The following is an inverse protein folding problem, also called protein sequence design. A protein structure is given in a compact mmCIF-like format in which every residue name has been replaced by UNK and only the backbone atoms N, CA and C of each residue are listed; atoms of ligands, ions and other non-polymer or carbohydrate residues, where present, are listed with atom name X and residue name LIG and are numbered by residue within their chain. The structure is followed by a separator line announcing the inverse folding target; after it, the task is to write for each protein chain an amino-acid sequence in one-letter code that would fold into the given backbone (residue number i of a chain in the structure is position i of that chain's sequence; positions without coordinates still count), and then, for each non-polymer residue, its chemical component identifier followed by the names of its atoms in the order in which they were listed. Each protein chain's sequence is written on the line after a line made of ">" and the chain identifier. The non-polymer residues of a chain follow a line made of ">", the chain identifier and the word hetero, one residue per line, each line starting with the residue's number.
data_IF_878083349951
#
_entry.id   IF_878083349951
#
_cell.length_a   1.000
_cell.length_b   1.000
_cell.length_c   1.000
_cell.angle_alpha   90.00
_cell.angle_beta   90.00
_cell.angle_gamma   90.00
#
_symmetry.space_group_name_H-M   'P 1'
#
loop_
_entity.id
_entity.type
_entity.pdbx_description
1 polymer ?
#
# COMPACT_ATOMS: atom_id res chain seq x y z
N UNK A 1 18.85 24.15 14.41
CA UNK A 1 18.50 25.69 14.77
C UNK A 1 17.64 26.29 13.78
N UNK A 2 16.03 27.06 14.23
CA UNK A 2 15.25 27.50 13.51
C UNK A 2 15.92 28.85 12.29
N UNK A 3 16.23 28.01 11.02
CA UNK A 3 17.08 29.18 10.42
C UNK A 3 16.46 30.36 9.95
N UNK A 4 15.22 31.19 10.67
CA UNK A 4 14.76 32.00 10.78
C UNK A 4 16.34 33.00 11.37
N UNK A 5 17.01 32.99 12.58
CA UNK A 5 17.91 32.86 13.15
C UNK A 5 19.15 33.34 12.40
N UNK A 6 19.21 32.45 11.38
CA UNK A 6 20.02 33.09 10.30
C UNK A 6 19.63 33.77 8.94
N UNK A 7 18.60 33.74 8.16
CA UNK A 7 18.75 34.27 6.96
C UNK A 7 17.80 35.87 7.63
N UNK A 8 17.17 35.85 8.84
CA UNK A 8 16.90 37.83 9.43
C UNK A 8 17.88 37.84 9.33
N UNK A 9 18.94 38.21 10.28
CA UNK A 9 20.21 38.73 10.83
C UNK A 9 21.16 39.06 9.24
N UNK A 10 21.23 37.92 8.09
CA UNK A 10 21.62 37.98 6.87
C UNK A 10 21.11 39.42 6.19
N UNK A 11 19.77 38.74 5.73
CA UNK A 11 18.54 39.92 5.59
C UNK A 11 18.78 41.38 5.89
N UNK A 12 18.80 41.50 6.78
CA UNK A 12 19.01 42.73 7.79
C UNK A 12 20.59 43.56 7.42
N UNK A 13 21.24 42.60 7.72
CA UNK A 13 22.67 43.02 7.09
C UNK A 13 22.98 43.28 5.75
N UNK A 14 22.32 42.85 4.85
CA UNK A 14 22.71 42.98 3.74
C UNK A 14 21.75 44.44 3.18
N UNK A 15 20.02 44.91 3.62
CA UNK A 15 19.57 45.78 3.78
C UNK A 15 20.57 46.80 4.45
N UNK A 16 21.28 46.70 4.93
CA UNK A 16 21.92 47.57 5.67
C UNK A 16 23.32 47.92 4.97
N UNK A 17 24.08 47.08 4.07
CA UNK A 17 24.98 47.15 3.27
C UNK A 17 24.22 48.33 2.16
N UNK A 18 23.53 47.63 1.44
CA UNK A 18 22.90 48.05 -0.13
C UNK A 18 21.88 49.72 0.79
N UNK A 19 21.63 49.67 1.74
CA UNK A 19 21.47 51.29 2.23
C UNK A 19 22.24 51.85 2.52
N UNK A 20 23.69 51.95 3.07
CA UNK A 20 24.38 52.65 3.29
C UNK A 20 25.33 52.93 2.06
N UNK A 21 25.47 52.07 1.27
CA UNK A 21 25.54 52.47 -0.49
C UNK A 21 24.81 53.26 -0.88
N UNK A 22 23.70 53.06 -0.94
CA UNK A 22 22.58 54.23 -1.85
C UNK A 22 22.40 55.20 -1.07
N UNK A 23 21.89 55.32 0.49
CA UNK A 23 22.12 56.44 0.96
C UNK A 23 23.46 57.62 1.01
N UNK A 24 24.39 57.21 1.25
CA UNK A 24 26.12 57.55 0.62
C UNK A 24 25.97 58.48 -0.35
N UNK A 25 25.54 57.69 -1.60
CA UNK A 25 26.07 58.00 -3.14
C UNK A 25 24.75 59.36 -2.95
N UNK A 26 23.58 59.54 -2.09
CA UNK A 26 22.64 60.18 -1.88
C UNK A 26 22.58 61.60 -1.63
N UNK A 27 23.49 61.15 -0.13
CA UNK A 27 24.39 62.21 0.50
C UNK A 27 25.17 63.44 -0.21
N UNK A 28 26.18 62.52 -1.18
CA UNK A 28 27.36 62.93 -2.19
C UNK A 28 26.15 64.15 -2.90
N UNK A 29 25.42 63.29 -3.63
CA UNK A 29 24.81 64.16 -4.53
C UNK A 29 23.89 65.75 -3.98
N UNK A 30 23.20 65.53 -2.74
CA UNK A 30 23.36 66.39 -1.94
C UNK A 30 24.01 67.44 -1.53
N UNK A 31 24.92 67.29 -1.28
CA UNK A 31 26.39 67.98 -0.65
C UNK A 31 26.83 68.45 -2.36
N UNK A 32 26.70 68.43 -3.76
CA UNK A 32 27.40 68.56 -4.34
C UNK A 32 28.97 67.94 -5.27
N UNK A 33 28.50 67.07 -4.55
CA UNK A 33 30.38 65.70 -4.25
C UNK A 33 30.05 65.14 -5.30
N UNK A 34 31.44 64.86 -6.43
CA UNK A 34 31.26 63.44 -7.05
C UNK A 34 31.10 62.29 -5.72
N UNK A 35 30.10 61.43 -6.77
CA UNK A 35 29.89 59.86 -5.20
C UNK A 35 30.75 58.91 -5.75
N UNK A 36 31.40 59.00 -6.71
CA UNK A 36 32.31 58.39 -6.53
C UNK A 36 34.49 58.86 -6.19
N UNK A 37 34.06 59.95 -5.72
CA UNK A 37 35.82 60.48 -5.19
C UNK A 37 35.28 59.99 -3.16
N UNK A 38 34.79 59.23 -3.04
CA UNK A 38 34.00 59.35 -1.49
C UNK A 38 33.87 57.74 -1.72
N UNK A 39 34.32 57.26 -0.03
CA UNK A 39 34.58 56.31 -0.10
C UNK A 39 32.57 55.40 0.00
N UNK A 40 32.55 54.18 -0.50
CA UNK A 40 31.14 53.01 -0.39
C UNK A 40 31.18 53.39 0.92
N UNK A 41 31.56 53.32 2.23
CA UNK A 41 30.42 54.29 3.05
C UNK A 41 30.69 55.43 3.97
N UNK A 42 30.61 56.52 3.13
CA UNK A 42 30.63 57.62 3.48
C UNK A 42 29.66 58.18 4.69
N UNK A 43 28.55 57.45 5.08
CA UNK A 43 27.66 57.76 5.94
C UNK A 43 27.82 57.03 7.04
N UNK A 44 29.30 56.24 6.90
CA UNK A 44 29.92 55.59 8.35
C UNK A 44 30.69 56.72 9.03
N UNK A 45 31.91 56.91 7.95
CA UNK A 45 32.89 57.72 7.94
C UNK A 45 32.57 59.28 8.38
N UNK A 46 31.50 59.64 7.61
CA UNK A 46 31.36 61.29 7.64
C UNK A 46 29.81 61.44 9.11
N UNK A 47 29.93 60.32 9.85
CA UNK A 47 28.93 60.19 10.95
C UNK A 47 28.71 61.53 11.73
N UNK A 48 27.07 62.24 11.51
CA UNK A 48 27.48 63.76 12.20
C UNK A 48 26.83 63.51 13.79
N UNK A 49 26.81 62.20 14.03
CA UNK A 49 26.45 62.22 15.61
C UNK A 49 24.79 62.20 15.56
N UNK A 50 24.22 61.94 16.59
CA UNK A 50 22.90 60.96 16.82
C UNK A 50 21.86 62.37 16.71
N UNK A 51 22.29 63.94 17.10
CA UNK A 51 21.67 64.96 17.29
C UNK A 51 21.26 65.28 16.04
N UNK A 52 21.71 65.33 15.07
CA UNK A 52 21.99 65.90 13.80
C UNK A 52 21.57 65.04 12.58
N UNK A 53 21.32 64.11 13.09
CA UNK A 53 21.06 62.64 11.99
C UNK A 53 19.13 62.80 11.36
N UNK A 54 18.25 63.79 11.48
CA UNK A 54 17.31 64.42 11.45
C UNK A 54 17.49 65.53 10.76
N UNK A 55 18.19 66.05 10.56
CA UNK A 55 18.55 67.50 10.47
C UNK A 55 19.34 67.12 8.86
N UNK A 56 18.33 67.93 7.41
CA UNK A 56 19.25 68.11 6.42
C UNK A 56 21.12 68.29 6.64
N UNK A 57 21.62 67.66 5.59
CA UNK A 57 21.33 66.85 4.55
C UNK A 57 21.13 65.46 4.89
N UNK A 58 21.08 65.08 6.03
CA UNK A 58 21.53 63.85 6.76
C UNK A 58 20.06 62.61 7.01
N UNK A 59 18.66 63.40 6.63
CA UNK A 59 18.10 62.97 7.34
C UNK A 59 17.60 61.61 6.05
N UNK A 60 17.54 62.63 4.79
CA UNK A 60 17.06 61.51 3.66
C UNK A 60 18.09 60.59 3.25
N UNK A 61 19.30 60.51 3.44
CA UNK A 61 20.30 59.18 3.16
C UNK A 61 19.94 57.86 4.34
N UNK A 62 19.73 58.78 5.94
CA UNK A 62 19.45 57.61 6.51
C UNK A 62 17.69 56.83 6.59
N UNK A 63 17.11 57.61 6.13
CA UNK A 63 16.07 57.20 5.66
C UNK A 63 15.86 55.89 4.83
N UNK A 64 16.60 56.09 3.70
CA UNK A 64 17.25 54.91 2.48
C UNK A 64 17.95 53.96 3.47
N UNK A 65 18.74 54.34 4.47
CA UNK A 65 19.10 53.22 4.84
C UNK A 65 18.06 52.60 6.42
N UNK A 66 17.35 52.63 6.56
CA UNK A 66 16.43 52.54 7.40
C UNK A 66 15.22 51.66 6.89
N UNK A 67 14.63 52.33 5.44
CA UNK A 67 14.27 51.42 4.60
C UNK A 67 14.47 50.40 3.70
N UNK A 68 15.92 50.30 3.69
CA UNK A 68 16.17 49.42 2.45
C UNK A 68 16.56 48.12 4.04
N UNK A 69 16.93 48.89 4.68
CA UNK A 69 16.95 47.38 6.00
C UNK A 69 15.87 46.58 6.38
N UNK A 70 14.75 47.47 6.54
CA UNK A 70 12.93 46.71 6.35
C UNK A 70 12.75 45.98 5.23
N UNK A 71 13.01 46.40 4.53
CA UNK A 71 12.64 45.82 2.91
C UNK A 71 13.44 44.37 2.88
N UNK A 72 14.27 44.91 3.22
CA UNK A 72 14.91 43.24 2.86
C UNK A 72 14.97 42.63 4.06
N UNK A 73 14.88 43.07 5.16
CA UNK A 73 14.51 42.21 6.54
C UNK A 73 13.55 41.31 6.07
N UNK A 74 12.03 41.86 5.70
CA UNK A 74 10.79 41.23 5.74
C UNK A 74 10.68 40.64 4.43
N UNK A 75 11.70 40.55 3.13
CA UNK A 75 11.67 39.71 2.60
C UNK A 75 12.43 38.55 2.53
N UNK A 76 13.68 38.48 3.97
CA UNK A 76 14.02 37.55 4.09
C UNK A 76 13.03 36.83 5.29
N UNK A 77 12.50 37.16 5.77
CA UNK A 77 11.40 36.33 6.97
C UNK A 77 10.29 36.10 5.91
N UNK A 78 9.88 36.73 5.15
CA UNK A 78 8.71 35.84 4.20
C UNK A 78 9.60 34.37 3.30
N UNK A 79 10.85 34.84 2.88
CA UNK A 79 11.11 33.34 2.43
C UNK A 79 11.44 32.56 3.51
N UNK A 80 11.81 33.26 4.27
CA UNK A 80 11.83 31.68 5.41
C UNK A 80 10.63 30.67 5.92
N UNK A 81 9.90 31.80 6.29
CA UNK A 81 8.23 31.58 6.64
C UNK A 81 7.85 30.27 5.21
N UNK A 82 7.81 30.87 4.15
CA UNK A 82 7.15 30.15 3.30
C UNK A 82 8.23 28.70 2.75
N UNK A 83 9.50 28.37 3.19
CA UNK A 83 10.31 27.43 2.98
C UNK A 83 9.79 26.17 4.38
N UNK A 84 9.37 26.86 5.86
CA UNK A 84 8.90 25.94 6.85
C UNK A 84 7.84 25.30 6.43
N UNK A 85 6.83 25.96 5.62
CA UNK A 85 5.45 25.42 5.49
C UNK A 85 5.78 24.28 3.96
N UNK A 86 7.41 23.90 3.53
CA UNK A 86 7.32 23.09 2.53
C UNK A 86 8.31 22.03 3.10
N UNK A 87 8.55 21.89 3.85
CA UNK A 87 9.64 20.99 4.57
C UNK A 87 8.95 19.20 4.61
N UNK A 88 7.94 19.31 4.94
CA UNK A 88 7.30 17.82 4.84
C UNK A 88 6.84 17.36 3.40
N UNK A 89 7.00 18.05 1.96
CA UNK A 89 6.37 18.58 1.19
C UNK A 89 5.18 18.96 0.65
N UNK A 90 5.03 19.48 -0.97
CA UNK A 90 4.19 20.82 -1.19
C UNK A 90 2.81 19.47 -1.81
N UNK A 91 1.78 18.94 -1.81
CA UNK A 91 0.66 18.68 -1.97
C UNK A 91 0.04 19.72 -3.01
N UNK A 92 -0.26 19.42 -3.96
CA UNK A 92 -0.95 20.58 -4.93
C UNK A 92 -2.11 18.87 -5.70
N UNK A 93 -3.29 19.92 -6.12
CA UNK A 93 -4.20 18.94 -7.18
C UNK A 93 -3.14 19.39 -8.59
N UNK A 94 -3.39 18.01 -9.69
CA UNK A 94 -2.29 18.23 -10.86
C UNK A 94 -3.74 18.70 -11.54
N UNK A 95 -2.85 19.91 -12.30
CA UNK A 95 -3.55 20.31 -13.58
C UNK A 95 -3.42 19.60 -14.64
N UNK A 96 -4.27 19.88 -15.48
CA UNK A 96 -4.50 18.52 -16.85
C UNK A 96 -2.83 18.82 -17.50
N UNK A 97 -2.43 19.92 -17.50
CA UNK A 97 -1.20 19.30 -18.29
C UNK A 97 -0.30 18.42 -17.32
N UNK A 98 -0.01 18.57 -15.67
CA UNK A 98 0.94 17.62 -14.90
C UNK A 98 0.03 16.35 -15.13
N UNK A 99 -1.39 15.85 -15.29
CA UNK A 99 -1.47 14.67 -15.76
C UNK A 99 -1.49 13.57 -16.90
N UNK A 100 -1.26 14.77 -17.28
CA UNK A 100 -1.34 14.30 -19.31
C UNK A 100 0.65 14.03 -19.01
N UNK A 101 1.39 14.88 -19.38
CA UNK A 101 2.72 14.57 -18.20
C UNK A 101 2.98 13.33 -17.76
N UNK A 102 2.28 12.91 -16.65
CA UNK A 102 2.45 12.21 -15.71
C UNK A 102 1.46 11.04 -16.11
N UNK A 103 0.98 10.76 -17.00
CA UNK A 103 0.52 9.56 -18.12
C UNK A 103 -1.09 9.42 -17.57
N UNK A 104 -1.82 10.07 -16.83
CA UNK A 104 -2.98 10.07 -15.86
C UNK A 104 -3.87 10.12 -17.12
N UNK A 105 -3.95 10.18 -18.36
CA UNK A 105 -4.78 10.53 -19.15
C UNK A 105 -4.74 9.47 -20.84
N UNK A 106 -4.63 8.13 -20.13
CA UNK A 106 -4.43 7.33 -21.32
C UNK A 106 -5.72 6.70 -21.60
N UNK A 107 -5.50 6.23 -23.07
CA UNK A 107 -7.08 5.75 -23.42
C UNK A 107 -8.01 4.70 -22.35
N UNK A 108 -8.88 4.38 -22.84
CA UNK A 108 -9.55 3.15 -21.56
C UNK A 108 -9.42 1.90 -21.69
N UNK A 109 -8.88 1.21 -21.04
CA UNK A 109 -8.51 -0.32 -21.63
C UNK A 109 -6.94 0.00 -21.44
N UNK A 110 -6.24 0.88 -21.69
CA UNK A 110 -4.25 0.39 -21.48
C UNK A 110 -4.28 0.07 -19.91
N UNK A 111 -5.34 0.29 -18.88
CA UNK A 111 -4.68 0.14 -17.53
C UNK A 111 -5.79 0.82 -16.64
N UNK A 112 -5.85 0.75 -15.35
CA UNK A 112 -6.72 1.41 -14.64
C UNK A 112 -7.27 2.42 -14.58
N UNK A 113 -8.49 2.80 -14.38
CA UNK A 113 -9.42 3.93 -14.60
C UNK A 113 -9.25 4.28 -13.00
N UNK A 114 -9.60 5.57 -12.94
CA UNK A 114 -9.69 5.89 -11.82
C UNK A 114 -11.06 7.34 -11.38
N UNK A 115 -11.27 7.68 -12.05
CA UNK A 115 -12.60 8.76 -12.47
C UNK A 115 -12.53 9.41 -13.97
N UNK A 116 -13.26 10.34 -13.79
CA UNK A 116 -13.72 11.10 -14.91
C UNK A 116 -13.67 12.78 -14.47
N UNK A 117 -12.57 13.70 -15.42
CA UNK A 117 -12.65 14.56 -15.25
C UNK A 117 -13.51 15.91 -15.97
N UNK A 118 -14.77 15.80 -14.94
CA UNK A 118 -15.97 16.46 -15.13
C UNK A 118 -17.30 15.97 -14.47
N UNK A 119 -18.37 17.06 -14.89
CA UNK A 119 -19.74 16.05 -14.10
C UNK A 119 -19.84 14.77 -15.13
N UNK A 120 -20.91 13.52 -14.54
CA UNK A 120 -21.01 12.23 -14.97
C UNK A 120 -21.68 12.41 -16.74
N UNK A 121 -22.37 13.37 -17.00
CA UNK A 121 -23.29 13.87 -17.71
C UNK A 121 -22.59 13.75 -18.94
N UNK A 122 -21.40 15.31 -18.59
CA UNK A 122 -20.31 15.91 -19.77
C UNK A 122 -19.48 14.98 -20.48
N UNK A 123 -19.11 15.15 -21.91
CA UNK A 123 -18.06 14.23 -22.11
C UNK A 123 -16.73 15.30 -21.69
N UNK A 124 -15.76 14.43 -20.93
CA UNK A 124 -14.81 14.41 -20.16
C UNK A 124 -13.74 13.78 -20.22
N UNK A 125 -12.79 13.69 -20.30
CA UNK A 125 -11.54 13.10 -20.44
C UNK A 125 -11.62 11.90 -19.12
N UNK A 126 -11.28 10.57 -19.01
CA UNK A 126 -10.83 10.07 -17.93
C UNK A 126 -9.30 10.03 -17.29
N UNK A 127 -9.59 9.90 -16.23
CA UNK A 127 -8.25 9.50 -15.57
C UNK A 127 -7.89 8.39 -15.22
N UNK A 128 -6.86 7.77 -15.97
CA UNK A 128 -6.72 6.45 -16.46
C UNK A 128 -5.27 6.31 -16.73
N UNK A 129 -4.37 5.17 -16.03
CA UNK A 129 -2.87 5.17 -16.63
C UNK A 129 -2.40 3.80 -17.04
N UNK A 130 -1.57 3.52 -17.09
CA UNK A 130 -1.17 2.09 -17.96
C UNK A 130 -0.50 1.10 -16.83
N UNK A 131 -0.93 0.33 -16.50
CA UNK A 131 0.02 -0.83 -15.48
C UNK A 131 1.23 -0.63 -15.01
N UNK A 132 2.50 -0.35 -16.28
CA UNK A 132 3.53 -0.18 -16.23
C UNK A 132 4.00 0.99 -15.33
N UNK A 133 3.07 1.84 -15.10
CA UNK A 133 3.10 3.43 -14.71
C UNK A 133 2.54 3.12 -12.78
N UNK A 134 1.39 2.32 -13.05
CA UNK A 134 0.29 2.69 -11.60
C UNK A 134 -0.53 1.10 -11.61
N UNK A 135 0.77 0.25 -11.23
CA UNK A 135 0.45 -1.49 -11.22
C UNK A 135 -0.59 -1.81 -9.97
N UNK A 136 -0.53 -0.57 -8.90
CA UNK A 136 -2.12 -0.92 -7.96
C UNK A 136 -2.63 1.00 -7.54
N UNK A 137 -3.68 0.42 -7.16
CA UNK A 137 -4.56 1.48 -6.34
C UNK A 137 -5.01 1.46 -5.26
N UNK A 138 -5.17 2.10 -4.27
CA UNK A 138 -6.07 2.35 -3.41
C UNK A 138 -7.03 3.14 -3.14
N UNK A 139 -8.22 2.17 -3.15
CA UNK A 139 -9.51 3.29 -3.57
C UNK A 139 -10.26 3.20 -2.03
N UNK A 140 -10.20 4.49 -1.19
CA UNK A 140 -10.92 4.95 0.23
C UNK A 140 -12.02 5.42 -0.62
N UNK A 141 -13.47 4.77 0.08
CA UNK A 141 -14.84 5.49 -0.04
C UNK A 141 -15.80 4.98 1.25
N UNK A 142 -16.33 5.47 1.60
CA UNK A 142 -17.18 5.05 2.55
C UNK A 142 -18.72 3.98 2.07
N UNK A 143 -18.87 3.49 3.15
CA UNK A 143 -20.27 3.15 2.26
C UNK A 143 -21.33 3.17 1.63
N UNK A 144 -21.97 2.80 0.42
CA UNK A 144 -22.76 3.41 -0.29
C UNK A 144 -22.08 4.54 -1.00
N UNK A 145 -20.96 5.32 -1.56
CA UNK A 145 -20.41 6.17 -2.11
C UNK A 145 -20.11 5.81 -3.68
N UNK A 146 -20.80 4.35 -4.09
CA UNK A 146 -20.70 3.88 -5.47
C UNK A 146 -19.72 2.88 -6.18
N UNK A 147 -18.25 2.94 -4.72
CA UNK A 147 -17.51 2.20 -4.89
C UNK A 147 -17.32 0.98 -6.24
N UNK A 148 -18.39 0.27 -5.97
CA UNK A 148 -18.54 -1.02 -7.12
C UNK A 148 -18.93 -0.53 -8.38
N UNK A 149 -19.95 0.28 -8.30
CA UNK A 149 -20.46 1.03 -9.50
C UNK A 149 -19.40 1.99 -10.58
N UNK A 150 -18.97 2.93 -9.79
CA UNK A 150 -18.13 3.58 -10.26
C UNK A 150 -16.56 3.73 -10.25
N UNK A 151 -16.36 2.28 -9.53
CA UNK A 151 -14.24 1.83 -9.76
C UNK A 151 -14.48 0.40 -10.82
N UNK A 152 -15.38 -0.55 -9.61
CA UNK A 152 -15.07 -1.76 -9.56
C UNK A 152 -15.65 -2.27 -10.69
N UNK A 153 -17.12 -2.44 -11.19
CA UNK A 153 -17.15 -2.58 -12.37
C UNK A 153 -16.91 -2.43 -13.43
N UNK A 154 -16.48 -0.86 -13.83
CA UNK A 154 -15.51 -0.12 -14.86
C UNK A 154 -14.21 -0.77 -15.31
N UNK A 155 -13.68 -0.87 -13.98
CA UNK A 155 -12.33 -1.85 -14.28
C UNK A 155 -12.27 -3.13 -14.57
N UNK A 156 -13.67 -3.91 -13.77
CA UNK A 156 -13.18 -5.41 -14.43
C UNK A 156 -14.11 -5.59 -15.88
N UNK A 157 -14.71 -4.57 -16.46
CA UNK A 157 -15.30 -4.70 -17.59
C UNK A 157 -14.01 -4.12 -18.81
N UNK A 158 -13.34 -3.41 -18.40
CA UNK A 158 -12.64 -3.06 -19.21
C UNK A 158 -10.48 -3.84 -19.27
N UNK A 159 -11.07 -4.48 -18.06
CA UNK A 159 -9.24 -5.42 -17.59
C UNK A 159 -9.36 -6.06 -19.02
N UNK A 160 -8.15 -6.15 -20.03
CA UNK A 160 -7.91 -6.80 -21.09
C UNK A 160 -7.19 -8.22 -20.57
N UNK A 161 -7.09 -8.84 -19.66
CA UNK A 161 -6.43 -10.32 -18.96
C UNK A 161 -7.31 -10.52 -17.91
N UNK A 162 -6.49 -11.46 -17.27
CA UNK A 162 -7.55 -12.54 -16.19
C UNK A 162 -7.31 -11.69 -14.77
N UNK A 163 -8.52 -11.94 -14.29
CA UNK A 163 -8.87 -10.93 -12.61
C UNK A 163 -9.70 -11.93 -11.55
N UNK A 164 -8.87 -11.69 -10.59
CA UNK A 164 -8.86 -12.43 -9.44
C UNK A 164 -10.35 -11.46 -8.27
N UNK A 165 -11.58 -11.19 -8.34
CA UNK A 165 -12.49 -10.86 -7.56
C UNK A 165 -13.24 -11.19 -6.42
N UNK A 166 -12.92 -10.33 -5.19
CA UNK A 166 -13.58 -10.69 -4.42
C UNK A 166 -14.74 -10.23 -3.79
N UNK A 167 -15.58 -10.47 -4.48
CA UNK A 167 -16.93 -10.10 -4.70
C UNK A 167 -18.04 -10.58 -3.72
N UNK A 168 -18.10 -10.47 -2.43
CA UNK A 168 -19.13 -10.61 -1.41
C UNK A 168 -20.46 -11.07 -1.72
N UNK A 169 -20.78 -10.02 -2.81
CA UNK A 169 -22.37 -10.03 -2.60
C UNK A 169 -22.58 -10.83 -4.16
N UNK A 170 -21.72 -10.69 -4.95
CA UNK A 170 -22.39 -11.40 -6.07
C UNK A 170 -22.78 -10.62 -7.29
N UNK A 171 -22.35 -8.83 -6.85
CA UNK A 171 -23.22 -7.70 -7.66
C UNK A 171 -22.41 -7.45 -8.78
N UNK A 172 -20.79 -7.93 -8.45
CA UNK A 172 -19.92 -7.50 -9.45
C UNK A 172 -19.85 -8.77 -10.60
N UNK A 173 -20.60 -10.16 -10.39
CA UNK A 173 -20.19 -11.20 -11.29
C UNK A 173 -21.63 -10.92 -11.83
N UNK A 174 -22.70 -10.60 -11.51
CA UNK A 174 -23.85 -10.29 -12.51
C UNK A 174 -23.54 -9.36 -13.27
N UNK A 175 -23.21 -8.48 -12.80
CA UNK A 175 -23.44 -6.76 -13.68
C UNK A 175 -22.37 -7.43 -15.14
N UNK A 176 -20.94 -8.27 -14.69
CA UNK A 176 -19.72 -8.28 -15.65
C UNK A 176 -19.83 -9.85 -15.89
N UNK A 177 -20.09 -10.55 -15.96
CA UNK A 177 -19.79 -12.08 -16.44
C UNK A 177 -19.88 -12.23 -17.97
N UNK A 178 -21.31 -11.69 -18.34
CA UNK A 178 -21.72 -12.22 -19.65
C UNK A 178 -21.05 -11.08 -20.26
N UNK A 179 -20.45 -10.03 -19.97
CA UNK A 179 -19.63 -9.40 -21.52
C UNK A 179 -18.25 -9.59 -21.22
N UNK A 180 -17.29 -10.22 -20.30
CA UNK A 180 -16.09 -10.63 -19.89
C UNK A 180 -16.29 -12.33 -20.84
N UNK A 181 -17.49 -13.11 -20.64
CA UNK A 181 -17.34 -14.21 -21.29
C UNK A 181 -17.62 -14.02 -22.65
N UNK A 182 -17.97 -13.20 -23.55
CA UNK A 182 -18.61 -12.13 -24.57
C UNK A 182 -17.25 -12.13 -25.37
N UNK A 183 -16.58 -11.44 -24.85
CA UNK A 183 -14.63 -10.92 -24.77
C UNK A 183 -13.64 -12.12 -25.19
N UNK A 184 -14.86 -13.66 -24.66
CA UNK A 184 -13.95 -14.76 -24.87
C UNK A 184 -13.21 -15.33 -23.59
N UNK A 185 -13.38 -14.50 -22.22
CA UNK A 185 -12.93 -14.99 -21.23
C UNK A 185 -13.70 -16.26 -20.60
N UNK A 186 -12.92 -16.98 -19.89
CA UNK A 186 -13.11 -18.25 -19.19
C UNK A 186 -13.90 -17.74 -17.58
N UNK A 187 -15.31 -17.75 -17.22
CA UNK A 187 -15.74 -16.86 -16.24
C UNK A 187 -16.02 -18.12 -15.22
N UNK A 188 -15.68 -18.15 -14.13
CA UNK A 188 -15.64 -18.99 -12.92
C UNK A 188 -16.12 -17.92 -11.61
N UNK A 189 -17.22 -18.50 -10.73
CA UNK A 189 -17.40 -18.35 -9.87
C UNK A 189 -17.43 -19.31 -8.70
N UNK A 190 -16.72 -18.78 -7.62
CA UNK A 190 -16.62 -20.06 -6.49
C UNK A 190 -17.57 -18.89 -5.16
N UNK A 191 -18.60 -19.52 -4.66
CA UNK A 191 -19.24 -19.16 -3.48
C UNK A 191 -19.97 -20.03 -3.12
N UNK A 192 -19.25 -21.24 -2.02
CA UNK A 192 -19.58 -22.43 -1.23
C UNK A 192 -20.76 -22.34 -0.29
N UNK A 193 -20.90 -20.67 -0.20
CA UNK A 193 -22.33 -20.75 1.01
C UNK A 193 -23.54 -20.11 0.07
N UNK A 194 -23.68 -19.87 -1.43
CA UNK A 194 -24.92 -19.46 -1.95
C UNK A 194 -25.14 -20.85 -1.94
N UNK A 195 -26.13 -20.77 -1.84
CA UNK A 195 -27.19 -22.65 -1.73
C UNK A 195 -28.58 -21.77 -2.81
N UNK A 196 -28.44 -21.13 -3.75
CA UNK A 196 -29.42 -20.79 -4.44
C UNK A 196 -28.80 -20.83 -5.89
N UNK A 197 -27.73 -20.13 -6.16
CA UNK A 197 -27.14 -20.34 -7.62
C UNK A 197 -25.96 -21.35 -7.44
N UNK A 198 -25.26 -21.77 -8.31
CA UNK A 198 -24.14 -22.93 -8.74
C UNK A 198 -23.05 -22.19 -8.43
N UNK A 199 -22.27 -22.88 -7.57
CA UNK A 199 -20.99 -22.63 -8.17
C UNK A 199 -20.21 -23.67 -8.25
N UNK A 200 -18.78 -23.01 -8.90
CA UNK A 200 -17.89 -24.15 -9.33
C UNK A 200 -16.53 -24.34 -8.49
N UNK A 201 -16.27 -25.26 -8.58
CA UNK A 201 -15.07 -25.92 -7.34
C UNK A 201 -13.93 -25.22 -8.10
N UNK A 202 -12.86 -25.68 -6.43
CA UNK A 202 -11.48 -25.24 -6.98
C UNK A 202 -10.84 -25.98 -5.22
N UNK A 203 -9.48 -27.12 -6.45
CA UNK A 203 -9.04 -27.65 -5.51
C UNK A 203 -7.84 -27.48 -5.45
N UNK A 204 -6.85 -26.66 -4.49
CA UNK A 204 -5.50 -26.13 -4.53
C UNK A 204 -4.21 -26.98 -4.65
N UNK A 205 -4.79 -28.55 -4.22
CA UNK A 205 -3.96 -29.79 -4.08
C UNK A 205 -3.93 -30.46 -5.41
N UNK A 206 -4.77 -30.23 -5.85
CA UNK A 206 -4.75 -31.29 -7.63
C UNK A 206 -3.73 -30.70 -8.24
N UNK A 207 -3.05 -29.98 -8.43
CA UNK A 207 -1.87 -29.28 -8.80
C UNK A 207 -0.82 -29.93 -8.26
N UNK A 208 -0.61 -30.11 -7.04
CA UNK A 208 0.00 -30.36 -6.07
C UNK A 208 0.47 -32.01 -6.11
N UNK A 209 -0.64 -32.50 -6.14
CA UNK A 209 -1.09 -34.61 -6.66
C UNK A 209 -0.49 -34.34 -7.90
N UNK A 210 -0.10 -33.70 -8.69
CA UNK A 210 0.54 -34.34 -10.24
C UNK A 210 1.65 -33.92 -10.29
N UNK A 211 2.77 -33.43 -9.14
CA UNK A 211 4.13 -33.21 -9.01
C UNK A 211 4.67 -34.42 -8.73
N UNK A 212 5.85 -35.21 -9.83
CA UNK A 212 6.39 -36.45 -9.38
C UNK A 212 7.48 -36.38 -8.78
N UNK A 213 8.47 -35.08 -8.47
CA UNK A 213 9.27 -35.34 -6.87
C UNK A 213 8.45 -34.96 -6.07
N UNK A 214 8.73 -36.13 -5.34
CA UNK A 214 8.29 -36.09 -3.65
C UNK A 214 8.73 -34.59 -2.72
N UNK A 215 9.91 -34.51 -3.21
CA UNK A 215 10.16 -33.24 -2.28
C UNK A 215 9.99 -32.03 -2.77
N UNK A 216 9.81 -31.51 -4.17
CA UNK A 216 8.91 -30.24 -4.86
C UNK A 216 7.15 -30.70 -3.66
N UNK A 217 6.75 -31.68 -4.44
CA UNK A 217 5.36 -31.67 -3.43
C UNK A 217 5.42 -31.75 -2.22
N UNK A 218 5.99 -31.92 -1.05
CA UNK A 218 6.11 -31.58 0.28
C UNK A 218 6.18 -30.33 0.08
N UNK A 219 7.37 -29.71 -0.66
CA UNK A 219 7.55 -28.05 -0.62
C UNK A 219 6.26 -27.60 -0.79
N UNK A 220 5.20 -27.85 -1.65
CA UNK A 220 4.27 -27.23 -2.58
C UNK A 220 3.53 -27.48 -1.54
N UNK A 221 2.75 -27.93 -0.89
CA UNK A 221 2.21 -28.34 0.47
C UNK A 221 2.79 -27.93 1.53
N UNK A 222 3.80 -27.72 1.95
CA UNK A 222 4.12 -26.83 3.38
C UNK A 222 3.77 -25.26 2.94
N UNK A 223 4.43 -24.97 1.48
CA UNK A 223 3.64 -23.09 1.15
C UNK A 223 2.33 -23.23 1.10
N UNK A 224 1.24 -23.72 0.75
CA UNK A 224 -0.01 -23.88 0.63
C UNK A 224 -0.12 -23.97 2.25
N UNK A 225 0.16 -24.60 3.31
CA UNK A 225 -0.47 -24.48 4.86
C UNK A 225 0.22 -23.46 5.01
N UNK A 226 1.50 -22.49 4.94
CA UNK A 226 1.74 -21.27 5.08
C UNK A 226 0.68 -20.05 4.71
N UNK A 227 0.14 -20.25 3.96
CA UNK A 227 -0.94 -19.49 3.29
C UNK A 227 -2.25 -19.69 3.93
N UNK A 228 -2.74 -20.56 3.71
CA UNK A 228 -3.91 -21.10 4.55
C UNK A 228 -4.38 -20.98 5.70
N UNK A 229 -3.17 -21.70 6.80
CA UNK A 229 -3.75 -21.69 8.18
C UNK A 229 -2.62 -20.41 8.22
N UNK A 230 -3.66 -19.38 8.76
CA UNK A 230 -3.24 -17.81 9.93
C UNK A 230 -4.02 -18.16 10.93
N UNK A 231 -3.15 -17.97 12.09
CA UNK A 231 -3.77 -17.23 13.47
C UNK A 231 -3.15 -16.15 13.75
N UNK A 232 -4.41 -14.79 14.21
CA UNK A 232 -4.35 -13.77 14.51
C UNK A 232 -3.04 -13.30 15.74
N UNK A 233 -2.96 -13.84 16.70
CA UNK A 233 -1.96 -14.07 17.62
C UNK A 233 -0.68 -14.80 17.71
N UNK A 234 0.64 -13.85 17.80
CA UNK A 234 1.43 -14.30 17.73
C UNK A 234 2.14 -14.77 19.30
N UNK A 235 1.76 -15.83 20.36
CA UNK A 235 1.65 -15.99 21.43
C UNK A 235 1.93 -17.67 21.62
N UNK A 236 1.79 -18.24 22.29
CA UNK A 236 1.74 -20.04 22.31
C UNK A 236 1.07 -20.93 20.96
N UNK A 237 0.14 -20.42 20.75
CA UNK A 237 -0.47 -20.22 19.79
C UNK A 237 0.15 -20.45 18.51
N UNK A 238 1.31 -19.81 18.21
CA UNK A 238 2.04 -19.64 17.15
C UNK A 238 3.28 -21.26 16.94
N UNK A 239 3.30 -21.45 18.23
CA UNK A 239 4.16 -22.79 18.11
C UNK A 239 3.38 -24.54 18.19
N UNK A 240 2.48 -23.86 18.49
CA UNK A 240 1.40 -25.22 17.88
C UNK A 240 0.79 -25.25 16.44
N UNK A 241 0.61 -23.89 15.86
CA UNK A 241 0.20 -23.62 14.50
C UNK A 241 1.62 -24.30 13.61
N UNK A 242 2.56 -23.80 14.29
CA UNK A 242 4.04 -24.28 12.96
C UNK A 242 4.50 -26.04 13.07
N UNK A 243 4.09 -26.78 14.23
CA UNK A 243 3.73 -28.40 14.29
C UNK A 243 2.57 -28.97 13.66
N UNK A 244 1.31 -27.66 13.74
CA UNK A 244 -0.09 -27.99 12.85
C UNK A 244 -0.14 -27.90 11.36
N UNK A 245 1.09 -27.26 10.95
CA UNK A 245 1.59 -27.13 9.20
C UNK A 245 1.90 -28.30 9.28
N UNK A 246 3.17 -28.78 9.84
CA UNK A 246 4.33 -30.07 9.81
C UNK A 246 2.92 -31.18 9.55
N UNK A 247 1.71 -30.94 10.17
CA UNK A 247 0.53 -31.94 10.92
C UNK A 247 -0.26 -32.25 9.44
N UNK A 248 -0.30 -31.04 9.02
CA UNK A 248 -1.16 -30.70 7.59
C UNK A 248 -0.64 -31.22 6.85
N UNK A 249 0.36 -30.99 6.27
CA UNK A 249 1.46 -31.58 4.95
C UNK A 249 1.81 -32.70 5.33
N UNK A 250 2.01 -33.63 5.92
CA UNK A 250 2.14 -34.98 6.60
C UNK A 250 0.87 -35.65 5.84
N UNK A 251 -0.73 -35.15 6.61
CA UNK A 251 -1.84 -35.44 6.52
C UNK A 251 -2.48 -35.40 4.85
N UNK A 252 -1.62 -34.33 4.19
CA UNK A 252 -1.53 -33.79 2.82
C UNK A 252 -0.83 -34.91 1.29
N UNK A 253 0.43 -35.31 2.26
CA UNK A 253 0.71 -36.64 1.29
C UNK A 253 0.11 -37.64 1.60
N UNK A 254 -0.30 -37.89 2.52
CA UNK A 254 -1.36 -39.34 3.28
C UNK A 254 -2.97 -39.18 1.85
N UNK A 255 -3.61 -37.81 1.80
CA UNK A 255 -4.44 -37.99 0.92
C UNK A 255 -4.40 -37.74 -0.17
N UNK A 256 -2.96 -37.44 -1.11
CA UNK A 256 -2.72 -37.60 -2.34
C UNK A 256 -2.50 -39.54 -2.55
N UNK A 257 -1.67 -39.45 -1.50
CA UNK A 257 -1.25 -41.77 -1.65
C UNK A 257 -2.33 -42.32 -1.66
N UNK A 258 -3.83 -42.11 -0.84
CA UNK A 258 -4.91 -42.37 -0.91
C UNK A 258 -5.78 -42.05 -2.76
N UNK A 259 -5.32 -41.41 -3.27
CA UNK A 259 -6.04 -41.17 -4.55
C UNK A 259 -6.94 -40.29 -4.28
N UNK A 260 -6.99 -39.22 -3.05
CA UNK A 260 -7.85 -37.96 -2.30
C UNK A 260 -7.19 -37.00 -1.71
N UNK A 261 -6.61 -36.23 -3.16
CA UNK A 261 -6.05 -34.99 -2.56
C UNK A 261 -6.85 -33.74 -2.61
N UNK A 262 -7.22 -34.00 -1.53
CA UNK A 262 -8.30 -32.61 -0.69
C UNK A 262 -8.30 -31.82 -0.15
N UNK A 263 -8.38 -30.74 0.54
CA UNK A 263 -8.59 -30.30 1.81
C UNK A 263 -9.33 -31.14 2.93
N UNK A 264 -10.30 -31.39 2.30
CA UNK A 264 -11.81 -31.98 3.03
C UNK A 264 -10.79 -33.63 3.79
N UNK A 265 -10.29 -34.29 2.25
CA UNK A 265 -9.85 -35.90 3.15
C UNK A 265 -8.61 -34.89 3.92
N UNK A 266 -7.53 -34.09 4.22
CA UNK A 266 -6.98 -33.79 4.70
C UNK A 266 -7.18 -33.47 6.21
N UNK A 267 -9.05 -32.99 6.58
CA UNK A 267 -9.80 -32.77 7.26
C UNK A 267 -10.08 -34.39 8.03
N UNK A 268 -10.40 -34.95 7.54
CA UNK A 268 -11.09 -36.65 7.44
C UNK A 268 -9.93 -37.21 8.43
N UNK A 269 -8.43 -37.01 7.84
CA UNK A 269 -7.44 -37.78 8.28
C UNK A 269 -7.00 -37.22 9.72
N UNK A 270 -7.10 -35.47 10.15
CA UNK A 270 -6.61 -35.07 11.19
C UNK A 270 -7.72 -35.06 12.23
N UNK A 271 -9.16 -35.35 12.24
CA UNK A 271 -10.11 -35.13 12.58
C UNK A 271 -11.35 -36.03 12.92
N UNK A 272 -11.51 -36.94 11.65
CA UNK A 272 -12.44 -37.93 11.35
C UNK A 272 -12.73 -38.53 12.18
N UNK A 273 -12.21 -39.35 13.02
CA UNK A 273 -11.83 -40.83 13.52
C UNK A 273 -11.29 -39.78 15.17
N UNK A 274 -11.54 -38.44 15.13
CA UNK A 274 -10.82 -37.76 16.50
C UNK A 274 -9.04 -37.94 16.07
N UNK A 275 -8.29 -36.59 16.71
CA UNK A 275 -7.11 -36.14 16.76
C UNK A 275 -6.44 -37.34 18.70
N UNK A 276 -6.55 -38.47 18.36
CA UNK A 276 -5.66 -38.97 19.36
C UNK A 276 -4.38 -40.09 18.93
N UNK A 277 -3.57 -40.42 19.81
CA UNK A 277 -1.99 -41.06 19.64
C UNK A 277 -2.44 -42.36 18.73
N UNK A 278 -3.68 -42.87 18.99
CA UNK A 278 -3.53 -44.10 18.11
C UNK A 278 -3.52 -44.33 16.63
N UNK A 279 -4.60 -43.50 16.29
CA UNK A 279 -5.14 -42.83 15.05
C UNK A 279 -3.95 -42.39 14.39
N UNK A 280 -2.91 -41.43 15.16
CA UNK A 280 -1.92 -41.14 14.38
C UNK A 280 -0.51 -41.93 14.22
N UNK A 281 -0.77 -42.79 14.93
CA UNK A 281 0.22 -44.27 14.67
C UNK A 281 -0.53 -44.98 13.41
N UNK A 282 -1.44 -45.15 13.59
CA UNK A 282 -2.07 -45.90 11.73
C UNK A 282 -1.52 -45.20 10.81
N UNK A 283 -1.82 -43.98 11.08
CA UNK A 283 -1.61 -43.06 9.67
C UNK A 283 0.09 -42.99 9.50
N UNK A 284 0.81 -42.78 11.00
CA UNK A 284 2.17 -43.30 10.39
C UNK A 284 2.79 -44.81 9.66
N UNK A 285 1.74 -45.54 9.93
CA UNK A 285 2.12 -47.37 9.06
C UNK A 285 1.46 -47.46 8.10
N UNK A 286 0.45 -46.13 7.64
CA UNK A 286 -0.20 -46.16 6.12
C UNK A 286 0.68 -45.39 4.98
N UNK A 287 0.76 -44.24 5.85
CA UNK A 287 2.05 -43.34 4.49
C UNK A 287 3.18 -43.68 4.09
N UNK A 288 3.64 -43.82 2.90
CA UNK A 288 4.55 -44.39 2.70
C UNK A 288 6.16 -43.40 2.39
N UNK A 289 5.48 -41.93 2.71
CA UNK A 289 6.65 -41.25 2.66
C UNK A 289 7.20 -40.94 3.83
N UNK A 290 8.52 -41.37 3.89
CA UNK A 290 9.27 -40.91 5.22
C UNK A 290 9.18 -40.24 6.18
N UNK A 291 9.17 -39.06 5.52
CA UNK A 291 8.78 -37.75 6.55
C UNK A 291 7.64 -37.54 7.15
N UNK A 292 6.75 -37.73 6.07
CA UNK A 292 5.52 -37.80 6.83
C UNK A 292 4.94 -38.74 7.52
N UNK A 293 5.05 -40.24 7.78
CA UNK A 293 5.32 -40.83 8.47
C UNK A 293 6.15 -40.97 10.01
N UNK A 294 7.48 -39.76 10.16
CA UNK A 294 8.00 -39.28 11.15
C UNK A 294 7.34 -38.14 11.67
N UNK A 295 6.57 -37.64 11.15
CA UNK A 295 5.39 -36.32 11.49
C UNK A 295 4.14 -37.07 12.38
N UNK A 296 3.60 -38.09 11.89
CA UNK A 296 2.76 -39.12 12.53
C UNK A 296 2.96 -39.46 13.63
N UNK A 297 4.24 -40.53 13.42
CA UNK A 297 5.00 -40.51 14.90
C UNK A 297 5.33 -39.97 15.97
N UNK A 298 5.88 -38.87 15.09
CA UNK A 298 6.00 -37.62 16.89
C UNK A 298 4.58 -37.40 17.17
N UNK A 299 3.20 -36.95 16.25
CA UNK A 299 2.54 -36.70 16.97
C UNK A 299 1.57 -37.97 17.66
N UNK A 300 1.81 -38.90 17.38
CA UNK A 300 1.41 -40.13 17.95
C UNK A 300 2.22 -40.37 19.65
N UNK A 301 3.34 -40.20 19.26
CA UNK A 301 4.16 -40.06 21.00
C UNK A 301 3.24 -39.04 21.90
N UNK A 302 2.04 -38.06 21.43
CA UNK A 302 1.96 -36.94 22.73
C UNK A 302 0.31 -36.89 23.19
N UNK A 303 0.41 -36.77 24.21
CA UNK A 303 -1.00 -37.16 25.03
C UNK A 303 -2.27 -36.72 24.27
N UNK A 304 -3.43 -37.03 24.17
CA UNK A 304 -4.51 -36.98 24.00
C UNK A 304 -5.12 -35.67 23.94
N UNK A 305 -4.80 -34.93 25.40
CA UNK A 305 -4.94 -33.69 25.69
C UNK A 305 -3.75 -32.74 24.95
N UNK A 306 -3.02 -32.97 24.61
CA UNK A 306 -1.38 -32.19 23.82
C UNK A 306 -2.43 -32.27 22.47
N UNK A 307 -2.92 -33.21 21.63
CA UNK A 307 -3.19 -33.65 20.63
C UNK A 307 -4.93 -32.96 20.18
N UNK A 308 -5.35 -32.88 21.31
CA UNK A 308 -6.77 -32.26 21.21
C UNK A 308 -5.92 -30.23 21.31
N UNK A 309 -5.32 -29.97 21.52
CA UNK A 309 -4.65 -28.80 21.48
C UNK A 309 -4.33 -28.44 20.07
N UNK A 310 -3.25 -29.17 19.29
CA UNK A 310 -3.65 -28.43 18.32
C UNK A 310 -4.07 -28.87 17.00
N UNK A 311 -5.22 -30.02 17.40
CA UNK A 311 -6.34 -29.91 16.71
C UNK A 311 -7.26 -28.88 16.93
N UNK A 312 -7.35 -27.75 18.22
CA UNK A 312 -7.93 -26.65 18.08
C UNK A 312 -7.39 -25.24 17.84
N UNK A 313 -6.04 -25.66 17.73
CA UNK A 313 -5.40 -24.54 17.07
C UNK A 313 -5.64 -24.72 15.10
N UNK A 314 -5.04 -25.82 14.97
CA UNK A 314 -5.56 -25.79 13.48
C UNK A 314 -6.75 -25.83 13.16
N UNK A 315 -7.96 -25.86 14.09
CA UNK A 315 -9.27 -25.41 13.66
C UNK A 315 -9.49 -24.30 13.94
N UNK A 316 -8.90 -23.39 14.75
CA UNK A 316 -9.07 -22.00 14.81
C UNK A 316 -8.39 -21.05 13.95
N UNK A 317 -7.31 -22.17 13.26
CA UNK A 317 -6.62 -21.66 11.96
C UNK A 317 -7.18 -21.23 10.56
N UNK A 318 -8.54 -22.12 10.57
CA UNK A 318 -8.86 -22.27 9.27
C UNK A 318 -9.83 -23.77 9.18
N UNK A 319 -9.07 -24.84 9.87
CA UNK A 319 -9.98 -26.23 9.27
C UNK A 319 -11.53 -25.95 9.43
N UNK A 320 -11.83 -25.81 10.64
CA UNK A 320 -13.26 -26.19 10.62
C UNK A 320 -14.15 -26.04 9.48
N UNK A 321 -13.76 -25.25 8.56
CA UNK A 321 -14.66 -24.80 7.25
C UNK A 321 -14.74 -25.65 6.58
N UNK A 322 -13.92 -27.02 6.69
CA UNK A 322 -14.26 -28.32 6.23
C UNK A 322 -15.39 -29.11 6.60
N UNK A 323 -15.93 -28.81 8.10
CA UNK A 323 -16.97 -29.78 8.46
C UNK A 323 -18.25 -29.38 8.04
N UNK A 324 -18.24 -28.19 7.10
CA UNK A 324 -19.28 -27.63 6.28
C UNK A 324 -19.61 -28.80 4.70
N UNK A 325 -20.30 -29.58 4.44
CA UNK A 325 -20.29 -30.33 3.11
C UNK A 325 -20.17 -29.77 1.84
N UNK A 326 -20.69 -28.52 1.64
CA UNK A 326 -20.79 -27.37 1.03
C UNK A 326 -19.17 -27.11 0.53
N UNK A 327 -18.25 -26.33 1.63
CA UNK A 327 -16.95 -26.57 1.64
C UNK A 327 -16.36 -27.33 0.91
N UNK A 328 -16.63 -28.57 1.37
CA UNK A 328 -15.85 -30.06 1.12
C UNK A 328 -16.05 -30.13 -0.38
N UNK A 329 -17.36 -30.12 -0.58
CA UNK A 329 -18.09 -30.63 -2.13
C UNK A 329 -16.93 -29.33 -2.93
N UNK A 330 -17.15 -28.02 -2.54
CA UNK A 330 -16.51 -27.17 -3.61
C UNK A 330 -14.99 -26.68 -4.05
N UNK A 331 -14.55 -27.72 -3.00
CA UNK A 331 -13.25 -27.89 -2.45
C UNK A 331 -12.65 -29.20 -3.30
N UNK A 332 -13.68 -30.03 -3.71
CA UNK A 332 -13.58 -31.67 -3.73
C UNK A 332 -12.73 -31.44 -5.44
N UNK A 333 -12.72 -30.81 -6.05
CA UNK A 333 -11.97 -30.81 -7.68
C UNK A 333 -12.02 -29.32 -8.13
N UNK A 334 -11.28 -29.29 -9.61
CA UNK A 334 -11.36 -27.70 -10.36
C UNK A 334 -12.24 -28.31 -11.18
N UNK A 335 -13.62 -27.42 -12.09
CA UNK A 335 -14.41 -26.93 -12.84
C UNK A 335 -13.27 -26.26 -14.14
#
# INVERSE_FOLDING_TARGET
>A
MPRILLFLPLGLFAGLIVGLIAGGVVLNLILGRDPNATGIFVLLSEFPGFGRLLTPPWLVPWQIVGSATVVFGLAAAVLSLRQQLTEYGQAKFQTRREMSKNGLLQALGTGLVFGKLGAPRKSAPYVSATFEKFPHCLVVAPTRAGKGVGYVIPNTLLFNGSCVILDVKGEIFEATSRHRKAQGDEVYRFSPFDFEHPTHRYNPLERVARIENPEQRYTELSKISDYFLTVSDKGTAGDFLTEGRELFVAAGLLAIERNRPTIGEISRILFGQGATSEVYAEHALEVKHPNAAQTFRKFAGYSDRTLSSHASVLGGAGMTLWNNPAVDRATGGND
#
